data_IF_448264970432
#
_entry.id   IF_448264970432
#
_cell.length_a   1.000
_cell.length_b   1.000
_cell.length_c   1.000
_cell.angle_alpha   90.00
_cell.angle_beta   90.00
_cell.angle_gamma   90.00
#
_symmetry.space_group_name_H-M   'P 1'
#
loop_
_entity.id
_entity.type
_entity.pdbx_description
1 polymer ?
#
# COMPACT_ATOMS: atom_id res chain seq x y z
N UNK A 1 -14.16 19.40 -9.08
CA UNK A 1 -13.52 18.26 -8.21
C UNK A 1 -13.59 17.19 -8.41
N UNK A 2 -12.66 16.34 -9.33
CA UNK A 2 -13.24 15.02 -9.66
C UNK A 2 -13.75 14.09 -8.15
N UNK A 3 -14.19 13.15 -8.70
CA UNK A 3 -15.18 12.06 -7.80
C UNK A 3 -13.98 11.79 -6.60
N UNK A 4 -12.71 11.10 -7.27
CA UNK A 4 -11.68 10.42 -6.58
C UNK A 4 -11.51 11.21 -5.74
N UNK A 5 -10.80 12.90 -6.52
CA UNK A 5 -10.22 13.80 -5.49
C UNK A 5 -11.09 14.44 -4.37
N UNK A 6 -12.63 14.06 -4.23
CA UNK A 6 -13.53 13.99 -3.81
C UNK A 6 -13.18 13.31 -2.17
N UNK A 7 -13.33 11.75 -2.70
CA UNK A 7 -13.04 10.77 -1.48
C UNK A 7 -11.24 10.83 -1.12
N UNK A 8 -10.55 11.50 -1.57
CA UNK A 8 -8.96 11.48 -1.04
C UNK A 8 -9.23 12.62 -0.08
N UNK A 9 -10.22 14.06 -0.24
CA UNK A 9 -10.22 14.61 0.36
C UNK A 9 -11.02 14.13 1.64
N UNK A 10 -12.24 13.55 1.63
CA UNK A 10 -12.56 13.23 3.07
C UNK A 10 -12.16 12.17 4.31
N UNK A 11 -10.97 11.45 3.27
CA UNK A 11 -10.28 10.83 4.06
C UNK A 11 -8.78 11.69 5.08
N UNK A 12 -8.96 12.87 4.13
CA UNK A 12 -7.72 13.74 4.62
C UNK A 12 -8.44 14.51 6.00
N UNK A 13 -9.39 14.89 5.92
CA UNK A 13 -10.32 15.46 6.92
C UNK A 13 -10.69 14.46 8.01
N UNK A 14 -10.29 12.93 7.89
CA UNK A 14 -10.88 12.45 8.79
C UNK A 14 -8.85 12.28 9.83
N UNK A 15 -8.17 12.01 8.65
CA UNK A 15 -7.10 12.14 9.19
C UNK A 15 -6.25 13.22 10.06
N UNK A 16 -6.87 14.18 9.72
CA UNK A 16 -6.68 15.81 10.14
C UNK A 16 -7.30 15.86 11.60
N UNK A 17 -8.53 15.22 11.48
CA UNK A 17 -9.03 15.60 13.36
C UNK A 17 -8.74 13.88 13.77
N UNK A 18 -8.94 12.87 13.85
CA UNK A 18 -8.04 11.65 14.22
C UNK A 18 -6.52 11.47 14.52
N UNK A 19 -6.07 12.08 13.33
CA UNK A 19 -4.61 11.40 13.50
C UNK A 19 -3.90 11.26 14.47
N UNK A 20 -3.63 12.64 15.01
CA UNK A 20 -2.40 13.21 16.75
C UNK A 20 -3.31 11.90 17.27
N UNK A 21 -4.43 12.25 17.56
CA UNK A 21 -5.20 11.93 19.10
C UNK A 21 -5.02 10.21 19.21
N UNK A 22 -5.40 9.29 17.74
CA UNK A 22 -5.24 7.98 17.78
C UNK A 22 -3.52 7.74 17.68
N UNK A 23 -2.60 8.78 17.54
CA UNK A 23 -0.90 8.28 17.32
C UNK A 23 -0.81 7.84 15.71
N UNK A 24 -1.91 8.11 14.39
CA UNK A 24 -1.43 7.28 13.53
C UNK A 24 -0.69 8.71 13.02
N UNK A 25 -0.28 9.87 12.90
CA UNK A 25 0.48 10.39 12.22
C UNK A 25 0.51 11.61 13.34
N UNK A 26 2.34 11.88 13.03
CA UNK A 26 2.58 13.08 14.32
C UNK A 26 2.27 14.62 13.52
N UNK A 27 2.67 15.49 14.35
CA UNK A 27 2.06 16.77 14.31
C UNK A 27 2.42 17.23 13.06
N UNK A 28 4.17 16.95 12.90
CA UNK A 28 5.15 17.31 11.45
C UNK A 28 4.74 16.46 10.16
N UNK A 29 3.73 15.67 10.57
CA UNK A 29 3.20 14.90 8.93
C UNK A 29 2.21 15.62 8.47
N UNK A 30 1.53 16.48 9.26
CA UNK A 30 0.00 16.69 8.58
C UNK A 30 0.53 18.19 8.02
N UNK A 31 1.59 18.85 7.67
CA UNK A 31 1.54 19.47 6.53
C UNK A 31 1.91 19.13 4.83
N UNK A 32 2.63 18.15 5.54
CA UNK A 32 2.89 16.89 4.49
C UNK A 32 1.87 16.07 3.56
N UNK A 33 0.58 15.84 4.16
CA UNK A 33 -0.06 14.87 4.59
C UNK A 33 -0.64 14.62 3.14
N UNK A 34 -1.41 15.58 1.85
CA UNK A 34 -1.41 15.52 0.52
C UNK A 34 0.01 15.03 0.20
N UNK A 35 1.46 15.33 -0.12
CA UNK A 35 1.74 15.46 -1.12
C UNK A 35 2.76 14.15 -0.67
N UNK A 36 3.38 13.79 0.76
CA UNK A 36 3.63 12.74 1.03
C UNK A 36 3.27 11.28 1.49
N UNK A 37 1.59 11.55 1.82
CA UNK A 37 1.13 10.56 2.08
C UNK A 37 0.02 10.23 1.07
N UNK A 38 -0.55 10.82 0.53
CA UNK A 38 -2.24 10.83 0.18
C UNK A 38 -1.36 10.37 -1.62
N UNK A 39 -0.89 11.67 -2.25
CA UNK A 39 -0.59 11.49 -3.44
C UNK A 39 0.40 10.48 -3.77
N UNK A 40 1.27 10.55 -3.07
CA UNK A 40 2.26 9.45 -3.06
C UNK A 40 1.99 7.72 -3.19
N UNK A 41 0.86 7.49 -2.25
CA UNK A 41 0.21 6.59 -2.29
C UNK A 41 -0.56 6.13 -3.28
N UNK A 42 -1.37 7.04 -4.11
CA UNK A 42 -1.71 6.67 -5.21
C UNK A 42 -0.86 6.25 -6.45
N UNK A 43 0.36 6.29 -6.27
CA UNK A 43 1.62 6.23 -7.27
C UNK A 43 1.31 4.48 -7.14
N UNK A 44 1.03 3.61 -6.93
CA UNK A 44 0.52 1.88 -6.26
C UNK A 44 -0.64 1.35 -7.81
N UNK A 45 -1.76 2.22 -7.95
CA UNK A 45 -2.68 2.42 -8.77
C UNK A 45 -2.80 1.97 -10.01
N UNK A 46 -1.74 2.53 -10.44
CA UNK A 46 -1.36 1.99 -12.22
C UNK A 46 -0.64 0.24 -12.23
N UNK A 47 -0.34 0.12 -11.25
CA UNK A 47 -0.13 -1.31 -11.09
C UNK A 47 -0.65 -2.59 -10.43
N UNK A 48 -1.95 -2.21 -10.08
CA UNK A 48 -2.96 -3.18 -9.80
C UNK A 48 -3.81 -3.22 -11.05
N UNK A 49 -3.90 -4.75 -11.62
CA UNK A 49 -4.97 -4.63 -12.54
C UNK A 49 -6.13 -4.36 -12.44
N UNK A 50 -7.52 -4.46 -12.81
CA UNK A 50 -8.92 -4.52 -13.09
C UNK A 50 -9.51 -5.38 -12.41
N UNK A 51 -10.35 -5.73 -11.18
CA UNK A 51 -11.08 -7.14 -10.21
C UNK A 51 -10.01 -7.67 -9.30
N UNK A 52 -8.24 -6.80 -9.38
CA UNK A 52 -7.43 -7.64 -8.70
C UNK A 52 -8.21 -7.65 -7.22
N UNK A 53 -7.56 -8.92 -6.55
CA UNK A 53 -7.67 -9.05 -5.07
C UNK A 53 -5.97 -7.89 -4.80
N UNK A 54 -5.91 -7.29 -3.39
CA UNK A 54 -4.70 -6.41 -2.99
C UNK A 54 -4.74 -6.83 -1.22
N UNK A 55 -3.48 -6.79 -1.06
CA UNK A 55 -3.05 -6.84 0.42
C UNK A 55 -1.99 -5.78 0.36
N UNK A 56 -2.82 -4.80 1.54
CA UNK A 56 -2.33 -4.13 1.83
C UNK A 56 -0.83 -4.16 3.24
N UNK A 57 0.25 -3.94 3.63
CA UNK A 57 1.14 -5.15 4.51
C UNK A 57 1.44 -3.87 4.96
N UNK A 58 0.88 -3.90 6.83
CA UNK A 58 1.28 -2.98 7.84
C UNK A 58 0.33 -1.38 7.53
N UNK A 59 -1.00 -1.89 7.32
CA UNK A 59 -1.48 -0.70 6.94
C UNK A 59 -1.46 1.04 7.14
N UNK A 60 -2.10 0.88 9.02
CA UNK A 60 -1.18 1.43 9.49
C UNK A 60 -2.11 2.53 9.85
N UNK A 61 -2.30 3.86 9.12
CA UNK A 61 -3.13 4.85 9.17
C UNK A 61 -3.88 5.19 7.97
N UNK A 62 -3.45 3.56 6.89
CA UNK A 62 -4.34 3.25 5.84
C UNK A 62 -3.91 3.79 4.77
N UNK A 63 -2.11 3.77 4.70
CA UNK A 63 -1.70 4.05 3.38
C UNK A 63 -0.95 2.52 2.75
N UNK A 64 -0.86 2.49 1.61
CA UNK A 64 -1.30 3.12 0.89
C UNK A 64 -2.72 2.18 0.56
N UNK A 65 -3.52 1.14 1.31
CA UNK A 65 -4.27 0.12 1.28
C UNK A 65 -5.79 1.47 0.80
N UNK A 66 -5.76 2.08 2.01
CA UNK A 66 -7.69 2.84 2.02
C UNK A 66 -7.37 3.76 0.55
N UNK A 67 -5.82 4.77 0.34
CA UNK A 67 -6.00 5.33 -0.54
C UNK A 67 -6.06 4.63 -1.98
N UNK A 68 -5.78 3.46 -2.25
CA UNK A 68 -5.76 2.59 -3.01
C UNK A 68 -7.22 2.37 -3.37
N UNK A 69 -8.28 1.89 -2.09
CA UNK A 69 -9.46 1.79 -2.24
C UNK A 69 -10.62 2.77 -2.65
N UNK A 70 -9.74 4.00 -2.62
CA UNK A 70 -10.92 4.90 -3.01
C UNK A 70 -10.62 5.61 -4.57
N UNK A 71 -9.68 5.42 -4.84
CA UNK A 71 -8.63 5.42 -6.32
C UNK A 71 -9.32 4.69 -7.01
N UNK A 72 -9.40 3.53 -6.44
CA UNK A 72 -9.65 2.22 -7.48
C UNK A 72 -10.98 1.18 -6.97
N UNK A 73 -12.02 2.12 -7.10
CA UNK A 73 -13.16 1.12 -6.39
C UNK A 73 -13.56 -0.33 -7.44
N UNK A 74 -12.91 -0.16 -8.59
CA UNK A 74 -12.79 -2.05 -8.74
C UNK A 74 -12.10 -2.50 -8.97
N UNK A 75 -11.44 -2.41 -7.47
CA UNK A 75 -10.44 -3.45 -6.83
C UNK A 75 -10.59 -3.94 -5.49
N UNK A 76 -10.42 -4.98 -4.79
CA UNK A 76 -10.79 -5.67 -3.52
C UNK A 76 -9.65 -5.22 -2.58
N UNK A 77 -9.31 -4.78 -1.66
CA UNK A 77 -8.05 -4.60 -0.56
C UNK A 77 -8.53 -4.93 0.66
N UNK A 78 -7.66 -5.89 1.15
CA UNK A 78 -7.66 -6.71 2.30
C UNK A 78 -6.12 -5.89 3.01
N UNK A 79 -6.53 -4.95 4.14
CA UNK A 79 -6.09 -4.31 5.36
C UNK A 79 -5.50 -5.02 6.20
N UNK A 80 -3.90 -5.11 6.08
CA UNK A 80 -3.70 -5.87 7.37
C UNK A 80 -2.54 -5.60 8.01
N UNK A 81 -3.16 -5.30 9.61
CA UNK A 81 -2.56 -4.35 10.74
C UNK A 81 -2.25 -5.03 12.07
N UNK A 82 -1.70 -5.76 12.51
CA UNK A 82 -1.55 -6.46 13.81
C UNK A 82 -2.28 -5.28 14.94
N UNK A 83 -1.93 -4.34 15.17
CA UNK A 83 -2.36 -3.31 16.33
C UNK A 83 -3.69 -3.05 16.14
N UNK A 84 -4.57 -3.61 17.28
CA UNK A 84 -5.66 -3.56 17.90
C UNK A 84 -6.63 -1.78 17.47
N UNK A 85 -5.52 -1.02 17.86
CA UNK A 85 -6.05 0.28 17.89
C UNK A 85 -6.15 0.73 16.64
N UNK A 86 -5.09 0.29 15.83
CA UNK A 86 -5.11 0.72 14.38
C UNK A 86 -6.04 -0.13 13.55
N UNK A 87 -6.31 -1.38 13.35
CA UNK A 87 -7.23 -1.79 12.94
C UNK A 87 -8.77 -1.52 13.51
N UNK A 88 -9.10 -0.91 14.56
CA UNK A 88 -10.22 -0.11 15.07
C UNK A 88 -10.22 1.25 13.97
N UNK A 89 -9.43 1.85 14.43
CA UNK A 89 -8.90 3.01 12.83
C UNK A 89 -9.16 2.66 11.43
N UNK A 90 -8.88 1.85 11.06
CA UNK A 90 -8.78 1.04 9.83
C UNK A 90 -10.53 0.60 9.53
N UNK A 91 -11.16 0.40 10.58
CA UNK A 91 -12.62 -0.27 10.60
C UNK A 91 -13.52 1.01 10.22
N UNK A 92 -13.20 1.83 11.35
CA UNK A 92 -14.21 3.34 11.42
C UNK A 92 -14.14 4.16 9.99
N UNK A 93 -12.99 4.20 9.39
CA UNK A 93 -12.71 4.61 8.35
C UNK A 93 -13.24 4.08 7.06
N UNK A 94 -13.42 2.08 7.13
CA UNK A 94 -14.05 2.05 5.84
C UNK A 94 -15.49 2.16 6.03
N UNK A 95 -16.02 2.23 6.97
CA UNK A 95 -17.61 2.43 7.32
C UNK A 95 -17.67 3.88 7.24
N UNK A 96 -16.85 5.07 7.80
CA UNK A 96 -17.27 6.37 7.37
C UNK A 96 -16.99 6.82 6.22
N UNK A 97 -16.23 6.28 5.60
CA UNK A 97 -16.19 6.60 3.79
C UNK A 97 -16.79 5.53 2.65
N UNK A 98 -17.59 4.50 3.44
CA UNK A 98 -18.69 3.66 3.09
C UNK A 98 -17.87 2.81 2.20
N UNK A 99 -16.48 2.13 2.20
CA UNK A 99 -15.91 1.85 1.15
C UNK A 99 -16.48 -0.06 1.30
N UNK A 100 -16.90 -0.40 0.56
CA UNK A 100 -17.15 -1.58 0.38
C UNK A 100 -16.33 -2.41 -0.07
N UNK A 101 -15.08 -2.11 -0.63
CA UNK A 101 -13.90 -3.08 -1.32
C UNK A 101 -13.28 -3.34 -0.65
N UNK A 102 -13.18 -3.08 0.43
CA UNK A 102 -12.37 -2.71 1.97
C UNK A 102 -12.69 -4.25 3.20
N UNK A 103 -11.68 -4.62 3.17
CA UNK A 103 -11.92 -6.11 4.31
C UNK A 103 -10.34 -5.47 5.50
N UNK A 104 -10.42 -5.87 6.53
CA UNK A 104 -9.33 -5.07 7.59
C UNK A 104 -9.17 -6.30 8.81
N UNK A 105 -7.83 -7.15 8.14
CA UNK A 105 -7.77 -8.59 9.03
C UNK A 105 -6.82 -7.99 10.17
N UNK A 106 -7.03 -8.15 11.42
CA UNK A 106 -5.75 -8.27 12.33
C UNK A 106 -5.10 -9.33 12.16
N UNK A 107 -3.95 -9.35 11.38
CA UNK A 107 -2.66 -10.07 11.74
C UNK A 107 -1.63 -9.86 11.38
N UNK A 108 -0.64 -10.68 11.43
CA UNK A 108 0.43 -10.06 10.79
C UNK A 108 0.67 -10.48 9.20
N UNK A 109 1.73 -10.49 8.48
CA UNK A 109 1.59 -10.99 7.24
C UNK A 109 2.06 -12.61 7.47
N UNK A 110 2.70 -12.84 7.87
CA UNK A 110 3.10 -14.32 8.24
C UNK A 110 1.68 -15.05 8.70
N UNK A 111 1.49 -14.71 9.32
CA UNK A 111 -0.12 -15.62 9.90
C UNK A 111 -1.02 -16.23 8.93
N UNK A 112 -1.11 -15.37 8.00
CA UNK A 112 -1.99 -15.67 6.77
C UNK A 112 -1.45 -16.26 5.66
N UNK A 113 -0.55 -16.90 5.80
CA UNK A 113 0.61 -17.94 4.68
C UNK A 113 -0.64 -19.00 4.80
N UNK A 114 -1.15 -19.47 3.41
CA UNK A 114 -1.88 -20.66 3.19
C UNK A 114 -3.23 -20.12 3.37
N UNK A 115 -3.76 -19.33 4.21
CA UNK A 115 -5.05 -19.05 4.07
C UNK A 115 -5.77 -18.01 3.40
N UNK A 116 -4.40 -16.68 3.41
CA UNK A 116 -4.96 -15.70 2.15
C UNK A 116 -3.96 -15.59 0.73
N UNK A 117 -4.39 -15.46 -0.29
CA UNK A 117 -3.92 -15.31 -1.75
C UNK A 117 -4.40 -14.35 -2.55
N UNK A 118 -3.61 -13.06 -2.88
CA UNK A 118 -3.74 -12.18 -3.76
C UNK A 118 -2.92 -12.03 -4.81
N UNK A 119 -3.45 -11.34 -5.85
CA UNK A 119 -3.41 -10.36 -6.59
C UNK A 119 -1.65 -9.52 -7.02
N UNK A 120 -2.05 -8.32 -6.05
CA UNK A 120 -0.91 -7.75 -4.90
C UNK A 120 -0.37 -7.74 -4.27
N UNK A 121 0.22 -7.73 -3.59
CA UNK A 121 0.76 -6.82 -2.15
C UNK A 121 1.33 -5.47 -2.63
N UNK A 122 1.43 -4.72 -1.57
CA UNK A 122 1.46 -3.41 -1.16
C UNK A 122 1.85 -3.06 0.01
N UNK A 123 2.57 -2.27 0.03
CA UNK A 123 3.23 -1.91 1.89
C UNK A 123 3.69 -0.74 1.61
N UNK A 124 3.87 -0.01 2.79
CA UNK A 124 4.54 1.13 3.03
C UNK A 124 5.51 1.97 4.25
N UNK A 125 6.98 1.42 4.34
CA UNK A 125 7.31 1.86 5.91
C UNK A 125 7.41 1.13 6.65
N UNK A 126 7.31 -0.42 6.55
CA UNK A 126 7.12 -1.54 7.18
C UNK A 126 8.39 -2.08 7.99
N UNK A 127 9.05 -2.48 6.49
CA UNK A 127 10.89 -3.27 7.02
C UNK A 127 11.44 -2.69 5.59
N UNK A 128 12.90 -3.19 5.74
CA UNK A 128 13.65 -3.54 4.98
C UNK A 128 13.41 -3.90 3.71
N UNK A 129 13.43 -4.59 2.36
CA UNK A 129 13.04 -5.22 1.07
C UNK A 129 13.71 -6.64 2.05
N UNK A 130 14.35 -6.93 2.32
CA UNK A 130 15.28 -8.49 2.68
C UNK A 130 14.26 -8.71 3.80
N UNK A 131 13.80 -8.26 4.69
CA UNK A 131 13.20 -8.93 6.00
C UNK A 131 11.45 -8.78 5.60
N UNK A 132 10.76 -7.74 4.40
CA UNK A 132 9.68 -7.60 4.16
C UNK A 132 9.04 -8.68 3.11
N UNK A 133 10.30 -9.37 2.36
CA UNK A 133 9.72 -10.25 1.47
C UNK A 133 9.58 -11.32 1.67
N UNK A 134 10.21 -12.13 2.69
CA UNK A 134 9.93 -13.49 3.36
C UNK A 134 8.09 -13.42 3.99
N UNK A 135 8.01 -12.25 3.98
CA UNK A 135 6.54 -12.45 5.31
C UNK A 135 5.88 -11.94 3.89
N UNK A 136 5.68 -11.23 2.71
CA UNK A 136 4.79 -10.88 1.86
C UNK A 136 4.88 -11.79 0.33
N UNK A 137 5.85 -12.47 0.14
CA UNK A 137 5.83 -12.95 -1.05
C UNK A 137 4.68 -14.53 -1.33
N UNK A 138 4.63 -15.03 -0.05
CA UNK A 138 3.74 -16.46 0.13
C UNK A 138 2.57 -15.45 0.38
N UNK A 139 1.87 -14.58 0.03
CA UNK A 139 0.97 -14.16 -0.17
C UNK A 139 0.72 -13.80 -1.35
N UNK A 140 1.40 -14.20 -2.54
CA UNK A 140 1.13 -14.05 -3.59
C UNK A 140 1.02 -15.31 -4.47
N UNK A 141 -0.58 -15.05 -5.32
CA UNK A 141 -0.70 -15.98 -6.38
C UNK A 141 0.30 -16.33 -7.24
N UNK A 142 0.50 -17.15 -8.01
CA UNK A 142 1.63 -17.06 -9.45
C UNK A 142 1.13 -15.98 -10.01
N UNK A 143 2.12 -15.50 -10.28
CA UNK A 143 2.20 -14.19 -11.88
C UNK A 143 1.95 -13.36 -10.75
N UNK A 144 1.45 -13.29 -9.54
CA UNK A 144 1.19 -12.35 -8.99
C UNK A 144 2.42 -11.15 -8.33
N UNK A 145 1.77 -9.85 -7.71
CA UNK A 145 3.48 -8.51 -8.22
C UNK A 145 3.51 -8.22 -6.57
N UNK A 146 4.63 -7.68 -6.37
CA UNK A 146 4.52 -6.83 -5.55
C UNK A 146 4.69 -5.49 -5.71
N UNK A 147 4.02 -4.80 -5.44
CA UNK A 147 4.35 -3.00 -5.89
C UNK A 147 5.04 -2.48 -4.54
N UNK A 148 5.72 -2.03 -3.99
CA UNK A 148 6.20 -1.74 -2.71
C UNK A 148 6.66 0.19 -2.78
N UNK A 149 5.62 0.89 -2.03
CA UNK A 149 6.58 2.17 -2.10
C UNK A 149 7.47 1.92 -1.11
N UNK A 150 8.63 2.82 -1.55
CA UNK A 150 9.89 3.02 -1.33
C UNK A 150 10.57 4.26 -1.13
N UNK A 151 11.56 4.48 -0.40
CA UNK A 151 12.21 5.98 -0.16
C UNK A 151 13.34 5.83 -1.13
N UNK A 152 14.44 6.96 -1.03
CA UNK A 152 15.59 7.13 -2.11
C UNK A 152 16.52 5.85 -1.92
N UNK A 153 16.24 5.12 -1.21
CA UNK A 153 17.18 3.67 -1.09
C UNK A 153 17.06 2.46 -1.65
N UNK A 154 16.12 2.57 -2.54
CA UNK A 154 14.83 1.73 -3.00
C UNK A 154 16.23 0.92 -3.92
N UNK A 155 16.94 1.62 -4.96
CA UNK A 155 17.76 0.52 -5.42
C UNK A 155 18.75 0.00 -4.60
N UNK A 156 19.11 0.64 -3.46
CA UNK A 156 20.15 0.00 -2.97
C UNK A 156 19.92 -1.03 -2.11
N UNK A 157 18.20 -1.28 -1.54
CA UNK A 157 17.42 -1.91 -0.89
C UNK A 157 17.00 -3.26 -1.75
N UNK A 158 16.69 -2.91 -3.02
CA UNK A 158 17.02 -4.35 -4.35
C UNK A 158 18.23 -4.60 -4.31
N UNK A 159 19.20 -4.40 -4.29
CA UNK A 159 20.64 -4.93 -3.81
C UNK A 159 20.88 -5.81 -3.09
N UNK A 160 20.39 -5.17 -2.05
CA UNK A 160 20.39 -6.03 -0.59
C UNK A 160 19.43 -7.21 -0.80
N UNK A 161 18.53 -7.12 -1.23
CA UNK A 161 17.24 -8.05 -0.73
C UNK A 161 17.52 -9.37 -2.36
N UNK A 162 18.49 -9.12 -3.14
CA UNK A 162 18.75 -9.93 -4.02
C UNK A 162 18.31 -11.54 -4.41
N UNK A 163 19.29 -11.85 -3.02
CA UNK A 163 19.04 -13.36 -2.37
C UNK A 163 17.92 -14.07 -2.28
N UNK A 164 17.52 -12.86 -1.38
CA UNK A 164 16.39 -13.14 -0.54
C UNK A 164 15.08 -13.29 -1.76
N UNK A 165 14.77 -12.44 -2.38
CA UNK A 165 13.86 -12.17 -3.54
C UNK A 165 13.79 -13.66 -4.18
N UNK A 166 15.03 -14.34 -4.74
CA UNK A 166 15.35 -15.21 -5.68
C UNK A 166 14.73 -16.71 -4.83
N UNK A 167 15.10 -16.63 -3.43
CA UNK A 167 15.07 -17.80 -2.87
C UNK A 167 13.52 -17.57 -2.28
N UNK A 168 12.66 -16.48 -2.54
CA UNK A 168 10.95 -16.44 -2.58
C UNK A 168 10.57 -16.79 -3.81
N UNK A 169 11.20 -17.09 -5.23
CA UNK A 169 10.34 -17.33 -6.23
C UNK A 169 9.82 -16.08 -6.59
N UNK A 170 10.95 -15.29 -6.50
CA UNK A 170 10.16 -13.58 -7.35
C UNK A 170 11.54 -13.21 -8.27
N UNK A 171 11.03 -12.61 -9.08
CA UNK A 171 11.32 -12.27 -10.37
C UNK A 171 12.98 -11.05 -9.85
N UNK A 172 13.70 -10.81 -10.83
CA UNK A 172 14.47 -9.41 -10.34
C UNK A 172 13.55 -8.12 -9.96
N UNK A 173 13.76 -7.87 -8.97
CA UNK A 173 13.06 -6.62 -8.94
C UNK A 173 13.73 -4.89 -9.39
N UNK A 174 13.26 -4.21 -9.67
CA UNK A 174 13.14 -2.79 -10.11
C UNK A 174 12.65 -1.80 -9.59
N UNK A 175 13.23 -0.46 -9.78
CA UNK A 175 12.36 0.76 -9.21
C UNK A 175 11.50 0.84 -10.52
N UNK A 176 10.05 1.67 -10.30
CA UNK A 176 9.09 2.58 -10.80
C UNK A 176 9.33 3.78 -10.38
N UNK A 177 9.59 5.18 -11.18
CA UNK A 177 9.20 6.57 -10.57
C UNK A 177 7.93 6.80 -11.26
N UNK A 178 7.15 7.22 -10.11
CA UNK A 178 5.94 7.73 -10.56
C UNK A 178 5.68 8.86 -10.12
N UNK A 179 4.93 9.95 -11.25
CA UNK A 179 4.54 10.97 -10.84
C UNK A 179 3.07 10.92 -10.50
N UNK A 180 2.22 10.71 -9.36
CA UNK A 180 0.97 11.00 -8.85
C UNK A 180 -0.41 11.51 -9.72
N UNK A 181 -1.08 11.06 -10.36
CA UNK A 181 -2.24 11.10 -11.48
C UNK A 181 -3.71 10.94 -10.18
N UNK A 182 -4.16 12.07 -10.02
CA UNK A 182 -5.90 11.62 -9.71
C UNK A 182 -6.75 12.35 -10.53
N UNK A 183 -7.69 11.79 -11.03
CA UNK A 183 -8.99 11.90 -12.03
C UNK A 183 -8.30 12.40 -13.51
N UNK A 184 -7.36 12.11 -13.96
CA UNK A 184 -6.44 12.70 -15.11
C UNK A 184 -5.28 13.81 -14.75
N UNK A 185 -5.71 14.45 -13.83
CA UNK A 185 -4.58 15.26 -13.29
C UNK A 185 -3.22 15.21 -12.93
N UNK A 186 -1.84 15.35 -12.84
CA UNK A 186 -0.84 15.59 -12.78
C UNK A 186 -0.88 16.21 -11.12
N UNK A 187 -0.88 15.62 -10.29
CA UNK A 187 -0.29 16.39 -9.07
C UNK A 187 1.10 16.13 -8.64
N UNK A 188 1.73 17.33 -9.28
CA UNK A 188 2.82 17.65 -8.68
C UNK A 188 3.46 17.59 -7.51
N UNK A 189 3.89 16.55 -6.83
CA UNK A 189 4.87 16.54 -5.70
C UNK A 189 6.36 16.87 -5.84
N UNK A 190 6.70 17.34 -4.97
CA UNK A 190 8.07 17.45 -4.96
C UNK A 190 9.61 16.37 -5.00
N UNK A 191 9.10 15.42 -5.23
CA UNK A 191 9.83 13.87 -6.23
C UNK A 191 8.77 13.16 -6.75
N UNK A 192 9.01 12.30 -7.52
CA UNK A 192 8.31 10.87 -7.99
C UNK A 192 7.97 10.44 -6.72
N UNK A 193 7.28 9.74 -6.88
CA UNK A 193 6.87 8.13 -5.78
C UNK A 193 7.87 7.02 -6.61
N UNK A 194 8.77 6.67 -5.61
CA UNK A 194 8.98 5.07 -6.33
C UNK A 194 8.32 3.83 -5.67
N UNK A 195 7.85 3.25 -6.40
CA UNK A 195 7.63 1.86 -6.23
C UNK A 195 8.81 1.06 -6.88
N UNK A 196 9.08 -0.31 -5.83
CA UNK A 196 9.62 -1.37 -6.00
C UNK A 196 8.76 -2.12 -6.69
N UNK A 197 8.75 -2.91 -7.46
CA UNK A 197 8.34 -3.83 -8.47
C UNK A 197 8.92 -5.16 -8.48
N UNK A 198 8.46 -6.34 -8.41
CA UNK A 198 8.54 -7.46 -8.73
C UNK A 198 7.39 -8.81 -8.90
N UNK A 199 7.50 -9.42 -9.80
CA UNK A 199 6.93 -10.59 -10.01
C UNK A 199 6.91 -12.33 -9.45
N UNK A 200 5.80 -12.42 -8.82
CA UNK A 200 5.67 -14.28 -8.57
C UNK A 200 6.01 -15.22 -9.95
N UNK A 201 7.23 -15.91 -9.54
CA UNK A 201 7.74 -16.57 -10.88
C UNK A 201 6.73 -17.73 -10.62
N UNK A 202 6.08 -18.89 -11.87
CA UNK A 202 5.15 -19.73 -11.76
C UNK A 202 5.70 -21.14 -11.08
N UNK A 203 5.04 -21.54 -9.99
CA UNK A 203 5.72 -22.51 -9.95
C UNK A 203 5.51 -24.07 -10.74
N UNK A 204 6.51 -24.28 -11.81
CA UNK A 204 6.74 -25.47 -12.83
C UNK A 204 6.22 -26.25 -12.28
#
# INVERSE_FOLDING_TARGET
MGERAGALAAFAELLVREGDKRGLLGPRELPRLWTRHLLNSTAVSGFVPSGALVADVGSGAGFPGVVLALVRPDVDVVLIEPMARRVQWLLDVADWLALDNVRVARARADELHGELAVDVVTCRAVAALRELVPWVAPLLVDDGELAILKGARAAAEIAEAAAVLHRSGLAPAWVEEVDPVVDGVHLFGEEPARVVRTRRVPRG
#
